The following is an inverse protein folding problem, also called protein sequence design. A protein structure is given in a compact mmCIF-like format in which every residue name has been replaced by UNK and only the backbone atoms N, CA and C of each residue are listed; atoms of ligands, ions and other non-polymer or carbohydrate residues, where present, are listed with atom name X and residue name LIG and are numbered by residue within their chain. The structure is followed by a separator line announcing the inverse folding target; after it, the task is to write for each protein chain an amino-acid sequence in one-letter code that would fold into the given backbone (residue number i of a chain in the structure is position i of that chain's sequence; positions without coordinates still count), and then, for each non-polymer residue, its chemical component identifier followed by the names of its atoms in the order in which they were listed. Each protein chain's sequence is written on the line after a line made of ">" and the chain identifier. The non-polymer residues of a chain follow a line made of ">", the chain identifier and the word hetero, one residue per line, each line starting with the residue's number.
data_IF_447998270025
#
_entry.id   IF_447998270025
#
_cell.length_a   1.000
_cell.length_b   1.000
_cell.length_c   1.000
_cell.angle_alpha   90.00
_cell.angle_beta   90.00
_cell.angle_gamma   90.00
#
_symmetry.space_group_name_H-M   'P 1'
#
loop_
_entity.id
_entity.type
_entity.pdbx_description
1 polymer ?
#
# COMPACT_ATOMS: atom_id res chain seq x y z
N UNK A 1 -23.79 1.40 -9.44
CA UNK A 1 -23.88 2.92 -8.79
C UNK A 1 -22.55 2.24 -7.68
N UNK A 2 -21.55 3.92 -8.00
CA UNK A 2 -20.36 3.80 -6.71
C UNK A 2 -21.77 4.67 -5.65
N UNK A 3 -20.58 4.36 -4.56
CA UNK A 3 -20.95 5.17 -3.25
C UNK A 3 -20.89 6.49 -3.20
N UNK A 4 -19.88 7.20 -4.30
CA UNK A 4 -20.16 8.67 -4.43
C UNK A 4 -21.92 9.26 -5.31
N UNK A 5 -22.33 8.29 -5.92
CA UNK A 5 -23.45 8.38 -6.47
C UNK A 5 -24.67 8.94 -5.85
N UNK A 6 -24.56 7.23 -5.04
CA UNK A 6 -25.54 7.43 -3.87
C UNK A 6 -25.80 8.59 -2.33
N UNK A 7 -24.41 9.15 -2.58
CA UNK A 7 -24.36 10.59 -1.84
C UNK A 7 -24.72 11.34 -2.40
N UNK A 8 -24.85 11.55 -3.82
CA UNK A 8 -25.17 12.33 -4.17
C UNK A 8 -26.99 12.69 -4.40
N UNK A 9 -27.16 11.80 -4.38
CA UNK A 9 -28.97 11.42 -4.31
C UNK A 9 -29.51 12.07 -3.04
N UNK A 10 -28.51 11.90 -1.92
CA UNK A 10 -28.77 12.03 -0.25
C UNK A 10 -29.15 13.71 -0.10
N UNK A 11 -30.42 14.11 0.09
CA UNK A 11 -30.56 15.50 0.54
C UNK A 11 -29.83 15.88 1.59
N UNK A 12 -29.15 17.35 1.39
CA UNK A 12 -28.45 17.33 2.37
C UNK A 12 -28.89 17.83 3.82
N UNK A 13 -30.18 18.25 3.75
CA UNK A 13 -30.64 17.77 5.12
C UNK A 13 -30.25 16.81 6.14
N UNK A 14 -30.80 15.80 5.33
CA UNK A 14 -30.90 14.22 5.72
C UNK A 14 -29.27 14.09 6.24
N UNK A 15 -28.10 14.62 5.10
CA UNK A 15 -26.62 14.30 5.94
C UNK A 15 -26.50 15.65 7.19
N UNK A 16 -27.11 16.03 7.40
CA UNK A 16 -26.92 17.89 8.33
C UNK A 16 -27.47 16.44 9.41
N UNK A 17 -28.94 16.31 9.31
CA UNK A 17 -29.44 15.64 11.08
C UNK A 17 -29.49 14.27 11.09
N UNK A 18 -28.82 13.22 10.09
CA UNK A 18 -29.24 12.13 10.48
C UNK A 18 -27.54 11.27 10.28
N UNK A 19 -26.84 11.44 11.45
CA UNK A 19 -25.59 10.89 11.61
C UNK A 19 -25.36 9.59 11.21
N UNK A 20 -26.11 8.34 11.40
CA UNK A 20 -25.82 7.18 10.92
C UNK A 20 -25.64 7.03 9.45
N UNK A 21 -26.27 8.29 8.52
CA UNK A 21 -26.08 7.99 7.01
C UNK A 21 -24.60 8.67 6.64
N UNK A 22 -24.76 9.66 7.20
CA UNK A 22 -22.84 9.70 7.43
C UNK A 22 -21.90 8.87 7.64
N UNK A 23 -21.96 8.65 8.49
CA UNK A 23 -21.25 7.10 9.31
C UNK A 23 -21.08 5.84 8.64
N UNK A 24 -22.25 5.71 7.58
CA UNK A 24 -21.94 4.58 7.08
C UNK A 24 -21.94 5.01 5.86
N UNK A 25 -21.89 5.61 4.92
CA UNK A 25 -21.62 6.65 3.60
C UNK A 25 -19.68 6.72 3.83
N UNK A 26 -19.57 6.61 4.97
CA UNK A 26 -18.10 6.61 5.34
C UNK A 26 -17.05 5.57 5.24
N UNK A 27 -17.88 4.51 6.15
CA UNK A 27 -17.75 3.35 6.25
C UNK A 27 -17.05 2.58 4.78
N UNK A 28 -18.48 2.78 4.11
CA UNK A 28 -18.59 2.45 2.43
C UNK A 28 -17.71 2.77 1.88
N UNK A 29 -17.39 4.06 1.38
CA UNK A 29 -15.84 4.81 0.95
C UNK A 29 -14.83 4.49 1.42
N UNK A 30 -14.31 3.15 2.90
CA UNK A 30 -13.60 3.58 3.32
C UNK A 30 -13.05 1.76 2.51
N UNK A 31 -14.26 1.06 2.62
CA UNK A 31 -13.99 -0.15 2.42
C UNK A 31 -13.60 -0.34 0.86
N UNK A 32 -14.25 0.39 -0.11
CA UNK A 32 -13.60 0.33 -1.46
C UNK A 32 -12.31 0.87 -1.68
N UNK A 33 -11.80 2.38 -1.02
CA UNK A 33 -10.47 2.61 -0.61
C UNK A 33 -9.98 1.91 -0.29
N UNK A 34 -9.84 0.58 0.73
CA UNK A 34 -9.38 -0.86 0.76
C UNK A 34 -9.25 -1.42 -0.15
N UNK A 35 -10.37 -1.93 -0.98
CA UNK A 35 -10.45 -2.71 -1.46
C UNK A 35 -9.40 -2.86 -2.51
N UNK A 36 -9.54 -1.13 -3.41
CA UNK A 36 -8.59 -0.77 -4.38
C UNK A 36 -7.09 -0.79 -4.24
N UNK A 37 -6.79 -0.73 -2.58
CA UNK A 37 -5.13 -0.66 -2.30
C UNK A 37 -5.31 -1.78 -2.48
N UNK A 38 -5.79 -3.13 -1.69
CA UNK A 38 -5.55 -4.15 -2.49
C UNK A 38 -5.18 -5.16 -3.50
N UNK A 39 -6.15 -4.38 -4.63
CA UNK A 39 -6.05 -4.77 -5.65
C UNK A 39 -4.85 -4.00 -6.18
N UNK A 40 -4.26 -3.13 -5.92
CA UNK A 40 -3.02 -2.11 -6.07
C UNK A 40 -1.85 -3.11 -6.19
N UNK A 41 -1.77 -3.79 -4.14
CA UNK A 41 -0.60 -4.47 -3.95
C UNK A 41 -1.08 -5.59 -4.30
N UNK A 42 -1.91 -6.06 -5.15
CA UNK A 42 -1.86 -8.10 -5.66
C UNK A 42 -1.08 -7.35 -7.08
N UNK A 43 -1.48 -6.75 -7.93
CA UNK A 43 -0.47 -6.64 -9.29
C UNK A 43 0.86 -6.17 -8.81
N UNK A 44 0.95 -5.13 -8.21
CA UNK A 44 2.37 -4.69 -8.08
C UNK A 44 3.17 -6.26 -7.43
N UNK A 45 2.68 -6.68 -6.48
CA UNK A 45 3.61 -7.78 -5.87
C UNK A 45 3.26 -9.10 -7.30
N UNK A 46 2.19 -9.57 -7.61
CA UNK A 46 2.63 -10.29 -9.32
C UNK A 46 3.55 -9.78 -10.09
N UNK A 47 3.94 -8.20 -10.95
CA UNK A 47 4.34 -7.94 -11.22
C UNK A 47 6.56 -8.12 -11.02
N UNK A 48 6.00 -7.84 -9.75
CA UNK A 48 7.45 -7.75 -9.24
C UNK A 48 8.23 -9.45 -9.02
N UNK A 49 6.72 -9.81 -8.81
CA UNK A 49 7.35 -11.36 -8.72
C UNK A 49 7.91 -12.32 -10.02
N UNK A 50 7.38 -11.75 -11.13
CA UNK A 50 7.28 -11.97 -12.75
C UNK A 50 9.17 -11.61 -13.04
N UNK A 51 9.21 -10.05 -12.43
CA UNK A 51 10.83 -9.77 -12.62
C UNK A 51 11.49 -10.22 -11.58
N UNK A 52 11.61 -11.12 -10.56
CA UNK A 52 11.80 -11.64 -9.83
C UNK A 52 12.66 -12.78 -10.31
N UNK A 53 11.81 -13.80 -11.19
CA UNK A 53 11.52 -15.13 -11.68
C UNK A 53 12.85 -14.91 -12.67
N UNK A 54 12.14 -13.40 -13.64
CA UNK A 54 12.93 -13.43 -15.01
C UNK A 54 14.98 -13.29 -14.42
N UNK A 55 14.75 -12.36 -13.32
CA UNK A 55 16.25 -12.10 -13.00
C UNK A 55 16.78 -13.36 -12.31
N UNK A 56 16.82 -14.34 -12.18
CA UNK A 56 16.82 -15.18 -11.07
C UNK A 56 17.10 -16.48 -12.35
N UNK A 57 16.28 -16.32 -13.39
CA UNK A 57 16.71 -17.19 -14.58
C UNK A 57 18.13 -16.46 -14.96
N UNK A 58 18.03 -15.85 -15.16
CA UNK A 58 19.08 -14.88 -15.91
C UNK A 58 20.57 -15.03 -15.55
N UNK A 59 20.34 -14.89 -13.97
CA UNK A 59 21.92 -15.09 -13.17
C UNK A 59 22.38 -15.81 -13.18
N UNK A 60 23.99 -16.10 -13.25
CA UNK A 60 24.93 -17.03 -13.16
C UNK A 60 24.51 -17.67 -11.48
N UNK A 61 25.24 -18.96 -11.54
CA UNK A 61 24.94 -19.83 -10.43
C UNK A 61 25.93 -19.26 -9.27
N UNK A 62 27.05 -18.42 -9.91
CA UNK A 62 28.17 -17.91 -8.98
C UNK A 62 28.27 -17.03 -8.09
N UNK A 63 27.28 -15.68 -9.11
CA UNK A 63 26.48 -14.57 -8.75
C UNK A 63 24.88 -14.44 -8.08
N UNK A 64 24.39 -15.90 -7.75
CA UNK A 64 23.10 -16.15 -7.41
C UNK A 64 22.46 -15.09 -5.88
N UNK A 65 23.55 -15.57 -5.02
CA UNK A 65 23.87 -15.57 -3.54
C UNK A 65 23.79 -13.81 -3.62
N UNK A 66 24.44 -13.59 -4.22
CA UNK A 66 25.58 -12.23 -4.12
C UNK A 66 23.61 -11.16 -4.90
N UNK A 67 23.31 -11.23 -5.86
CA UNK A 67 22.57 -10.39 -6.29
C UNK A 67 21.57 -10.77 -6.01
N UNK A 68 20.79 -12.06 -4.86
CA UNK A 68 19.94 -12.20 -4.05
C UNK A 68 19.52 -10.77 -2.94
N UNK A 69 20.94 -11.63 -2.10
CA UNK A 69 20.61 -10.41 -0.79
C UNK A 69 20.92 -8.89 -0.99
N UNK A 70 21.70 -8.40 -2.35
CA UNK A 70 21.96 -7.09 -2.32
C UNK A 70 20.35 -6.57 -2.94
N UNK A 71 19.78 -7.15 -3.67
CA UNK A 71 18.50 -7.02 -4.03
C UNK A 71 17.52 -6.74 -2.88
N UNK A 72 17.71 -7.98 -2.44
CA UNK A 72 16.32 -8.06 -1.18
C UNK A 72 16.78 -7.12 -0.20
N UNK A 73 18.03 -6.37 0.14
CA UNK A 73 18.08 -5.51 1.22
C UNK A 73 17.73 -4.32 1.25
N UNK A 74 17.93 -3.75 -0.55
CA UNK A 74 17.39 -2.58 -0.59
C UNK A 74 15.82 -2.55 -0.96
N UNK A 75 15.27 -3.03 -1.31
CA UNK A 75 13.79 -3.40 -1.64
C UNK A 75 13.45 -3.31 -0.38
N UNK A 76 13.64 -4.09 1.03
CA UNK A 76 13.34 -3.84 2.19
C UNK A 76 13.43 -2.70 2.63
N UNK A 77 14.51 -1.92 2.80
CA UNK A 77 15.41 -1.00 2.90
C UNK A 77 14.64 0.54 2.83
N UNK A 78 14.05 0.01 1.47
CA UNK A 78 13.07 1.26 0.96
C UNK A 78 11.57 1.17 1.66
N UNK A 79 11.49 -0.29 1.41
CA UNK A 79 9.81 -0.31 2.81
C UNK A 79 9.97 0.46 3.53
N UNK A 80 11.57 -0.23 4.50
CA UNK A 80 11.02 0.14 5.70
C UNK A 80 11.55 1.83 5.78
N UNK A 81 12.21 2.47 4.92
CA UNK A 81 12.08 4.14 4.79
C UNK A 81 10.92 4.70 4.94
N UNK A 82 9.46 4.27 4.02
CA UNK A 82 8.93 4.62 3.37
C UNK A 82 7.70 3.80 4.71
N UNK A 83 7.93 3.12 5.88
CA UNK A 83 7.28 2.68 6.77
C UNK A 83 7.51 4.04 7.59
N UNK A 84 8.65 3.96 7.63
CA UNK A 84 8.98 5.06 9.10
C UNK A 84 8.45 6.50 9.02
N UNK A 85 8.62 6.98 7.65
CA UNK A 85 8.30 8.06 7.55
C UNK A 85 6.56 8.00 7.36
N UNK A 86 6.07 7.63 7.10
CA UNK A 86 4.33 6.89 7.36
C UNK A 86 4.21 6.94 9.10
N UNK A 87 5.23 6.28 9.78
CA UNK A 87 5.02 6.36 11.53
C UNK A 87 5.43 7.76 11.72
N UNK A 88 6.32 8.92 11.08
CA UNK A 88 6.71 9.96 11.64
C UNK A 88 5.79 10.64 11.35
N UNK A 89 4.46 10.76 10.06
CA UNK A 89 3.65 11.15 9.75
C UNK A 89 2.39 11.31 10.94
N UNK A 90 2.17 9.80 10.84
CA UNK A 90 1.25 9.55 11.61
C UNK A 90 1.12 9.89 13.08
N UNK A 91 2.51 10.03 13.61
CA UNK A 91 2.57 10.60 15.41
C UNK A 91 2.82 12.41 15.66
N UNK A 92 2.40 12.56 14.14
CA UNK A 92 2.05 14.38 14.48
C UNK A 92 0.63 15.05 14.32
N UNK A 93 -0.48 13.42 14.24
CA UNK A 93 -1.51 13.43 13.84
C UNK A 93 -2.42 14.20 15.27
N UNK A 94 -1.82 13.77 16.42
CA UNK A 94 -2.63 14.44 17.48
C UNK A 94 -2.15 15.57 18.20
N UNK A 95 -1.35 16.09 17.44
CA UNK A 95 -0.57 17.04 17.93
C UNK A 95 -1.11 18.89 17.56
N UNK A 96 -1.51 18.69 16.19
CA UNK A 96 -2.33 19.28 15.54
C UNK A 96 -3.49 19.98 16.35
N UNK A 97 -3.63 21.38 16.89
CA UNK A 97 -3.92 22.26 17.63
C UNK A 97 -6.13 22.31 16.63
N UNK A 98 -5.77 22.00 15.29
CA UNK A 98 -7.55 22.79 14.49
C UNK A 98 -7.74 20.67 13.80
N UNK A 99 -9.05 20.71 13.71
CA UNK A 99 -9.67 19.98 12.93
C UNK A 99 -9.35 19.72 11.87
N UNK A 100 -8.82 20.81 10.83
CA UNK A 100 -8.79 20.56 9.80
C UNK A 100 -6.86 20.26 9.43
N UNK A 101 -6.48 20.66 10.77
CA UNK A 101 -5.06 20.89 9.91
C UNK A 101 -4.56 18.80 10.33
N UNK A 102 -5.59 18.62 11.81
CA UNK A 102 -5.70 16.83 11.64
C UNK A 102 -5.88 15.76 10.30
N UNK A 103 -6.89 16.45 9.82
CA UNK A 103 -7.91 15.83 9.00
C UNK A 103 -6.60 15.67 7.55
N UNK A 104 -6.09 17.02 7.38
CA UNK A 104 -4.76 17.13 6.62
C UNK A 104 -3.61 15.85 7.01
N UNK A 105 -2.87 15.86 7.63
CA UNK A 105 -1.88 15.21 8.70
C UNK A 105 -2.47 13.50 8.46
N UNK A 106 -3.43 13.63 8.78
CA UNK A 106 -4.41 12.21 8.62
C UNK A 106 -4.27 11.31 7.50
N UNK A 107 -4.63 12.25 6.77
CA UNK A 107 -4.81 11.85 4.68
C UNK A 107 -3.54 11.69 4.11
N UNK A 108 -2.26 12.86 4.97
CA UNK A 108 -0.80 12.00 4.23
C UNK A 108 -0.60 10.74 4.90
N UNK A 109 -0.97 10.90 6.11
CA UNK A 109 -0.21 9.29 6.96
C UNK A 109 -0.84 8.33 6.32
N UNK A 110 -2.22 8.16 5.89
CA UNK A 110 -2.68 7.33 5.02
C UNK A 110 -1.86 7.20 3.79
N UNK A 111 -1.59 8.54 3.11
CA UNK A 111 -0.73 7.99 1.57
C UNK A 111 0.30 7.36 1.54
N UNK A 112 0.98 8.04 3.21
CA UNK A 112 2.51 7.31 2.67
C UNK A 112 2.46 6.18 3.51
N UNK A 113 1.73 5.30 4.03
CA UNK A 113 1.26 4.04 4.51
C UNK A 113 0.73 3.54 2.87
N UNK A 114 0.01 3.79 2.69
CA UNK A 114 -0.35 2.57 0.93
C UNK A 114 1.04 2.81 0.65
N UNK A 115 1.51 3.70 0.48
CA UNK A 115 3.61 3.74 -0.23
C UNK A 115 3.88 2.66 0.22
N UNK A 116 4.16 2.70 1.64
CA UNK A 116 4.89 1.96 2.48
C UNK A 116 4.74 0.48 2.07
N UNK A 117 2.82 0.28 2.33
CA UNK A 117 2.52 -1.00 1.71
C UNK A 117 2.29 -1.64 0.18
N UNK A 118 2.56 -0.88 -0.75
CA UNK A 118 3.15 -1.21 -2.23
C UNK A 118 3.89 -2.16 -2.22
N UNK A 119 5.81 -1.19 -1.58
CA UNK A 119 6.57 -1.12 -2.11
C UNK A 119 6.96 -2.95 -1.03
N UNK A 120 6.39 -2.82 0.01
CA UNK A 120 6.81 -4.27 0.87
C UNK A 120 6.20 -5.40 -0.07
N UNK A 121 4.92 -4.85 -0.61
CA UNK A 121 3.93 -6.20 -1.39
C UNK A 121 5.04 -6.66 -2.82
N UNK A 122 5.83 -5.40 -3.28
CA UNK A 122 6.80 -5.36 -4.65
C UNK A 122 8.23 -6.19 -3.75
N UNK A 123 8.57 -6.14 -3.01
CA UNK A 123 9.53 -6.64 -2.27
C UNK A 123 9.57 -8.23 -1.91
N UNK A 124 8.08 -8.53 -1.82
CA UNK A 124 7.74 -9.50 -0.84
C UNK A 124 7.73 -10.87 -2.39
N UNK A 125 6.84 -9.62 -3.42
CA UNK A 125 6.32 -10.63 -5.01
C UNK A 125 8.21 -10.70 -5.71
N UNK A 126 9.20 -9.87 -5.37
CA UNK A 126 10.73 -9.97 -6.01
C UNK A 126 10.77 -11.08 -5.23
N UNK A 127 11.18 -11.50 -4.13
CA UNK A 127 11.99 -12.11 -3.15
C UNK A 127 11.34 -14.26 -3.76
N UNK A 128 9.99 -13.80 -3.59
CA UNK A 128 8.82 -15.06 -3.73
C UNK A 128 9.44 -15.00 -5.42
N UNK A 129 9.61 -14.70 -6.78
CA UNK A 129 9.71 -14.99 -7.55
C UNK A 129 10.86 -15.15 -7.68
N UNK A 130 11.90 -14.98 -7.01
CA UNK A 130 13.52 -14.64 -7.51
C UNK A 130 13.57 -16.49 -6.73
N UNK A 131 13.16 -16.78 -5.65
CA UNK A 131 13.08 -18.22 -4.82
C UNK A 131 12.76 -19.83 -6.29
N UNK A 132 11.38 -18.88 -6.76
CA UNK A 132 10.99 -20.25 -7.93
C UNK A 132 11.38 -20.25 -8.94
N UNK A 133 12.54 -18.78 -9.27
CA UNK A 133 13.38 -18.99 -10.62
C UNK A 133 14.43 -19.87 -10.03
N UNK A 134 15.30 -19.65 -8.94
CA UNK A 134 16.49 -20.56 -8.51
C UNK A 134 16.15 -22.01 -8.37
N UNK A 135 14.71 -22.29 -8.17
CA UNK A 135 14.27 -23.67 -8.09
C UNK A 135 13.37 -24.39 -9.09
N UNK A 136 13.62 -23.78 -10.29
CA UNK A 136 13.38 -23.97 -11.51
C UNK A 136 14.84 -24.43 -12.28
N UNK A 137 15.54 -23.96 -11.89
CA UNK A 137 17.24 -23.98 -12.81
C UNK A 137 17.57 -25.15 -11.81
N UNK A 138 17.33 -25.97 -10.67
CA UNK A 138 17.32 -26.71 -10.18
C UNK A 138 17.37 -28.04 -10.68
#
# INVERSE_FOLDING_TARGET
>A
MSDKDLASEIPDFVKKYVPGITRGLSWAKYSEEKQKGTEIKVDAYNESKEKGFQKAISVSSDEAEKVFEETKEAMWSDAQQLTEKAREIANKVNIQESKEERDKILDLAKEAARNAGLQGAIAAGWEKGWNEGIASKS
#
